data_IF_444292234836
#
_entry.id   IF_444292234836
#
_cell.length_a   1.000
_cell.length_b   1.000
_cell.length_c   1.000
_cell.angle_alpha   90.00
_cell.angle_beta   90.00
_cell.angle_gamma   90.00
#
_symmetry.space_group_name_H-M   'P 1'
#
loop_
_entity.id
_entity.type
_entity.pdbx_description
1 polymer ?
#
# COMPACT_ATOMS: atom_id res chain seq x y z
N UNK A 1 -15.89 12.38 -0.32
CA UNK A 1 -14.29 11.59 -0.46
C UNK A 1 -14.14 10.18 1.17
N UNK A 2 -13.14 9.28 0.92
CA UNK A 2 -12.43 8.36 1.82
C UNK A 2 -11.40 9.26 1.99
N UNK A 3 -10.91 9.43 3.50
CA UNK A 3 -9.45 9.61 3.99
C UNK A 3 -8.91 8.71 4.52
N UNK A 4 -7.30 8.56 4.05
CA UNK A 4 -6.79 8.03 4.99
C UNK A 4 -5.68 8.50 5.64
N UNK A 5 -5.31 8.66 6.92
CA UNK A 5 -4.17 8.98 7.58
C UNK A 5 -3.40 8.00 7.89
N UNK A 6 -1.68 8.12 6.99
CA UNK A 6 -0.85 7.26 7.82
C UNK A 6 -0.02 7.75 8.30
N UNK A 7 0.86 6.92 9.85
CA UNK A 7 1.54 7.32 10.80
C UNK A 7 2.78 6.88 9.91
N UNK A 8 3.66 7.68 9.88
CA UNK A 8 4.51 7.33 9.06
C UNK A 8 6.59 8.22 9.88
N UNK A 9 5.34 8.12 11.44
CA UNK A 9 6.70 8.93 12.46
C UNK A 9 7.89 7.91 12.54
N UNK A 10 8.74 8.21 12.84
CA UNK A 10 10.07 7.30 13.16
C UNK A 10 10.51 6.25 11.71
N UNK A 11 9.83 6.53 10.25
CA UNK A 11 9.97 5.61 9.44
C UNK A 11 11.26 6.14 8.32
N UNK A 12 11.73 5.61 7.48
CA UNK A 12 12.10 6.12 6.72
C UNK A 12 12.35 5.30 5.77
N UNK A 13 12.08 5.84 4.21
CA UNK A 13 12.03 5.54 3.05
C UNK A 13 12.84 4.90 2.42
N UNK A 14 12.49 3.93 1.54
CA UNK A 14 13.24 2.89 0.75
C UNK A 14 13.59 3.52 -0.54
N UNK A 15 14.64 3.91 -1.30
CA UNK A 15 14.69 4.37 -2.87
C UNK A 15 15.16 3.34 -3.76
N UNK A 16 14.47 2.57 -4.62
CA UNK A 16 13.93 1.68 -5.35
C UNK A 16 14.69 2.15 -6.73
N UNK A 17 16.13 2.43 -7.12
CA UNK A 17 16.38 3.26 -8.26
C UNK A 17 16.72 2.30 -9.59
N UNK A 18 16.92 0.88 -8.92
CA UNK A 18 18.01 0.07 -9.51
C UNK A 18 19.33 0.03 -9.68
N UNK A 19 19.55 0.55 -8.72
CA UNK A 19 21.18 0.53 -8.06
C UNK A 19 21.64 -0.37 -7.02
N UNK A 20 22.04 -1.31 -7.46
CA UNK A 20 22.87 -2.32 -6.41
C UNK A 20 23.99 -1.93 -6.43
N UNK A 21 24.54 -1.22 -5.19
CA UNK A 21 25.78 -0.46 -4.70
C UNK A 21 26.72 -1.78 -3.77
N UNK A 22 25.78 -2.69 -3.34
CA UNK A 22 26.53 -3.55 -2.52
C UNK A 22 25.68 -4.78 -2.45
N UNK A 23 25.81 -6.01 -2.49
CA UNK A 23 25.58 -7.29 -2.57
C UNK A 23 23.99 -7.33 -1.80
N UNK A 24 23.15 -7.85 -2.08
CA UNK A 24 21.85 -7.64 -2.18
C UNK A 24 21.19 -7.93 -3.68
N UNK A 25 19.35 -7.80 -3.06
CA UNK A 25 18.57 -8.41 -4.04
C UNK A 25 17.72 -6.80 -4.34
N UNK A 26 18.01 -6.54 -5.83
CA UNK A 26 17.30 -5.43 -6.57
C UNK A 26 15.76 -6.15 -7.59
N UNK A 27 14.96 -5.26 -7.44
CA UNK A 27 13.43 -5.58 -8.40
C UNK A 27 14.39 -4.87 -9.66
N UNK A 28 13.84 -5.76 -11.01
CA UNK A 28 14.21 -4.79 -12.22
C UNK A 28 12.58 -5.40 -13.07
N UNK A 29 11.97 -4.63 -13.39
CA UNK A 29 12.41 -2.84 -13.42
C UNK A 29 11.95 -2.29 -11.95
N UNK A 30 12.83 -1.26 -11.79
CA UNK A 30 13.25 -0.32 -10.77
C UNK A 30 12.17 0.89 -11.18
N UNK A 31 12.06 1.61 -9.67
CA UNK A 31 11.48 2.80 -10.20
C UNK A 31 10.27 3.42 -9.55
N UNK A 32 10.72 3.52 -8.01
CA UNK A 32 9.45 3.82 -6.75
C UNK A 32 10.68 4.57 -5.45
N UNK A 33 9.65 4.63 -4.87
CA UNK A 33 9.96 5.17 -3.25
C UNK A 33 9.05 4.57 -2.57
N UNK A 34 9.27 3.92 -1.35
CA UNK A 34 8.40 2.91 -0.64
C UNK A 34 8.89 3.65 0.74
N UNK A 35 8.01 3.05 2.19
CA UNK A 35 7.96 3.22 3.14
C UNK A 35 7.06 2.31 3.54
N UNK A 36 7.50 1.40 4.65
CA UNK A 36 6.50 1.08 5.46
C UNK A 36 6.48 1.95 6.78
N UNK A 37 4.59 2.14 7.27
CA UNK A 37 4.21 2.51 7.96
C UNK A 37 4.43 2.46 9.25
N UNK A 38 4.11 2.90 10.43
CA UNK A 38 4.47 2.68 11.75
C UNK A 38 2.81 1.89 11.72
N UNK A 39 3.72 0.24 12.01
CA UNK A 39 2.61 -0.58 12.55
C UNK A 39 2.45 -0.98 13.79
N UNK A 40 3.57 -0.41 14.62
CA UNK A 40 3.24 -0.92 16.19
C UNK A 40 1.71 -0.41 16.56
N UNK A 41 1.39 -0.96 18.53
CA UNK A 41 0.43 -0.53 18.70
C UNK A 41 0.47 0.74 19.00
N UNK A 42 1.26 1.33 19.06
CA UNK A 42 1.08 2.55 19.04
C UNK A 42 0.76 3.84 17.80
N UNK A 43 0.93 3.25 16.98
CA UNK A 43 0.42 3.52 15.12
C UNK A 43 -1.37 4.97 15.50
N UNK A 44 -1.13 5.65 14.79
CA UNK A 44 -1.73 6.52 14.35
C UNK A 44 -2.67 6.59 13.21
N UNK A 45 -2.27 5.37 11.84
CA UNK A 45 -2.92 5.11 10.93
C UNK A 45 -4.05 4.84 11.61
N UNK A 46 -5.13 6.06 10.87
CA UNK A 46 -6.56 5.93 10.76
C UNK A 46 -7.46 6.08 9.50
N UNK A 47 -8.36 5.74 9.26
CA UNK A 47 -9.48 6.43 8.31
C UNK A 47 -10.08 4.99 7.50
N UNK A 48 -10.15 5.49 6.08
CA UNK A 48 -10.78 4.89 4.96
C UNK A 48 -9.84 4.55 4.03
N UNK A 49 -10.25 2.83 3.73
CA UNK A 49 -8.88 2.34 2.61
C UNK A 49 -9.77 1.64 1.56
N UNK A 50 -10.06 2.22 0.27
CA UNK A 50 -10.80 1.77 -0.72
C UNK A 50 -10.36 1.25 -1.48
N UNK A 51 -10.91 0.13 -1.74
CA UNK A 51 -9.79 -1.11 -3.24
C UNK A 51 -10.71 -1.87 -4.43
N UNK A 52 -10.83 -1.87 -5.24
CA UNK A 52 -11.40 -2.04 -5.85
C UNK A 52 -10.63 -3.44 -6.35
N UNK A 53 -11.18 -4.96 -5.80
CA UNK A 53 -10.81 -6.25 -6.13
C UNK A 53 -11.71 -6.77 -6.74
N UNK A 54 -11.39 -7.83 -7.69
CA UNK A 54 -12.18 -8.71 -8.01
C UNK A 54 -13.95 -8.36 -8.72
N UNK A 55 -13.51 -7.27 -9.19
CA UNK A 55 -14.86 -6.43 -9.95
C UNK A 55 -15.42 -5.89 -8.87
N UNK A 56 -15.33 -6.21 -7.60
CA UNK A 56 -15.98 -5.31 -6.37
C UNK A 56 -15.12 -4.33 -5.50
N UNK A 57 -15.78 -2.75 -5.47
CA UNK A 57 -15.37 -1.57 -4.56
C UNK A 57 -15.26 -1.95 -3.36
N UNK A 58 -14.44 -2.35 -2.32
CA UNK A 58 -14.55 -2.46 -0.84
C UNK A 58 -14.22 -1.35 -0.32
N UNK A 59 -14.80 -0.85 0.85
CA UNK A 59 -14.07 0.12 1.68
C UNK A 59 -13.99 -0.40 2.91
N UNK A 60 -12.61 -0.41 3.41
CA UNK A 60 -12.21 -0.56 4.52
C UNK A 60 -12.22 0.47 6.05
N UNK A 61 -12.55 0.41 7.15
CA UNK A 61 -12.37 0.54 8.03
C UNK A 61 -10.75 0.20 8.33
N UNK A 62 -9.87 1.50 8.55
CA UNK A 62 -8.43 1.60 9.25
C UNK A 62 -8.25 1.96 10.71
N UNK A 63 -7.62 1.38 11.83
CA UNK A 63 -7.04 1.93 12.72
C UNK A 63 -6.19 1.21 13.37
N UNK A 64 -5.65 2.12 13.88
CA UNK A 64 -4.16 1.21 14.54
C UNK A 64 -3.41 0.67 13.31
N UNK A 65 -2.87 0.80 11.90
CA UNK A 65 -2.50 0.34 10.69
C UNK A 65 -3.03 -0.77 10.31
N UNK A 66 -4.79 -1.22 10.99
CA UNK A 66 -4.94 -2.75 10.65
C UNK A 66 -6.38 -2.32 9.93
N UNK A 67 -6.91 -3.02 9.23
CA UNK A 67 -8.59 -3.23 8.63
C UNK A 67 -9.26 -3.87 9.83
N UNK A 68 -10.04 -2.77 10.67
CA UNK A 68 -11.04 -3.66 11.80
C UNK A 68 -12.18 -3.38 11.37
N UNK A 69 -12.48 -2.96 9.73
CA UNK A 69 -13.71 -3.28 9.68
C UNK A 69 -14.18 -2.86 7.92
N UNK A 70 -15.49 -2.74 7.45
CA UNK A 70 -15.66 -2.08 6.39
C UNK A 70 -17.15 -1.74 6.21
N UNK A 71 -17.27 -0.51 5.30
CA UNK A 71 -18.56 -0.03 4.97
C UNK A 71 -18.94 -0.75 4.42
N UNK A 72 -20.43 -1.63 4.78
CA UNK A 72 -21.04 -2.98 4.05
C UNK A 72 -20.84 -3.86 3.91
N UNK A 73 -21.05 -4.99 3.61
CA UNK A 73 -20.77 -6.57 3.57
C UNK A 73 -19.70 -7.09 2.06
N UNK A 74 -18.31 -6.57 3.01
CA UNK A 74 -17.62 -6.54 1.87
C UNK A 74 -17.13 -7.93 2.57
N UNK A 75 -16.28 -8.89 0.75
CA UNK A 75 -16.37 -10.17 0.88
C UNK A 75 -15.03 -10.63 1.53
N UNK A 76 -14.26 -9.88 1.83
CA UNK A 76 -12.84 -9.52 2.40
C UNK A 76 -12.82 -9.38 3.78
N UNK A 77 -13.94 -8.94 4.24
CA UNK A 77 -13.92 -9.02 5.75
C UNK A 77 -13.74 -10.05 6.29
N UNK A 78 -13.88 -10.65 7.27
CA UNK A 78 -13.82 -11.76 7.89
C UNK A 78 -12.07 -12.26 7.92
N UNK A 79 -11.68 -12.11 6.62
CA UNK A 79 -9.82 -12.37 6.48
C UNK A 79 -9.06 -11.20 7.64
N UNK A 80 -9.65 -10.51 7.14
CA UNK A 80 -8.81 -9.36 8.03
C UNK A 80 -9.27 -9.12 9.76
N UNK A 81 -10.31 -9.42 9.97
CA UNK A 81 -10.80 -9.55 11.35
C UNK A 81 -9.82 -10.75 12.33
N UNK A 82 -10.38 -12.26 11.65
CA UNK A 82 -9.46 -13.25 11.75
C UNK A 82 -8.70 -13.18 11.99
N UNK A 83 -7.01 -12.37 11.28
CA UNK A 83 -6.59 -12.19 11.14
C UNK A 83 -5.47 -10.92 11.14
N UNK A 84 -5.63 -10.04 11.78
CA UNK A 84 -5.24 -8.46 11.84
C UNK A 84 -4.01 -8.23 11.41
N UNK A 85 -3.15 -9.46 11.05
CA UNK A 85 -1.87 -9.48 10.41
C UNK A 85 -2.20 -9.38 8.75
N UNK A 86 -3.29 -9.86 8.62
CA UNK A 86 -3.49 -10.20 6.77
C UNK A 86 -3.82 -8.41 6.62
N UNK A 87 -4.65 -7.44 7.15
CA UNK A 87 -5.13 -5.84 6.98
C UNK A 87 -4.08 -5.18 7.40
N UNK A 88 -2.76 -5.58 7.90
CA UNK A 88 -1.92 -4.34 8.36
C UNK A 88 -1.29 -3.50 7.11
N UNK A 89 -1.54 -2.21 7.03
CA UNK A 89 -1.01 -1.33 6.45
C UNK A 89 0.30 -1.25 6.49
N UNK A 90 0.88 -2.84 5.11
CA UNK A 90 2.15 -2.05 5.27
C UNK A 90 3.16 -1.41 4.82
N UNK A 91 3.01 -1.06 3.36
CA UNK A 91 3.42 -0.30 2.23
C UNK A 91 2.83 1.12 2.19
N UNK A 92 3.36 2.23 2.02
CA UNK A 92 3.05 3.39 1.44
C UNK A 92 4.14 3.46 -0.20
N UNK A 93 3.66 3.62 -1.29
CA UNK A 93 4.62 3.83 -2.09
C UNK A 93 4.06 4.36 -3.44
N UNK A 94 5.24 5.02 -4.20
CA UNK A 94 5.05 5.98 -5.36
C UNK A 94 6.23 5.55 -6.25
N UNK A 95 5.24 4.90 -7.36
CA UNK A 95 5.87 3.97 -8.42
C UNK A 95 5.78 5.17 -9.49
N UNK A 96 6.99 5.09 -9.90
CA UNK A 96 7.10 6.74 -11.15
C UNK A 96 7.31 6.27 -12.90
N UNK A 97 6.96 4.79 -13.12
CA UNK A 97 7.23 4.79 -14.43
C UNK A 97 5.71 4.84 -15.49
N UNK A 98 4.93 5.06 -14.38
CA UNK A 98 3.84 5.50 -15.20
C UNK A 98 3.60 7.09 -16.27
N UNK A 99 4.58 7.71 -15.46
CA UNK A 99 4.37 8.97 -15.82
C UNK A 99 5.94 9.24 -17.07
N UNK A 100 6.34 7.93 -17.67
CA UNK A 100 6.70 8.16 -18.87
C UNK A 100 6.26 7.27 -19.50
N UNK A 101 4.90 6.97 -19.52
CA UNK A 101 4.19 6.23 -20.13
C UNK A 101 3.83 4.93 -20.19
N UNK A 102 4.82 3.90 -19.33
CA UNK A 102 4.78 2.74 -19.24
C UNK A 102 3.53 2.03 -18.88
N UNK A 103 2.85 1.22 -19.85
CA UNK A 103 1.21 0.54 -19.11
C UNK A 103 1.32 -0.50 -18.71
N UNK A 104 -0.34 -0.99 -18.15
CA UNK A 104 -0.05 -1.92 -17.25
C UNK A 104 0.12 -3.54 -17.59
N UNK A 105 0.73 -4.92 -17.07
CA UNK A 105 1.15 -5.32 -17.77
C UNK A 105 0.14 -6.54 -17.34
N UNK A 106 -0.71 -6.91 -16.08
CA UNK A 106 -1.60 -7.50 -15.18
C UNK A 106 -0.43 -8.29 -14.72
N UNK A 107 0.57 -7.92 -14.49
CA UNK A 107 2.03 -8.46 -12.90
C UNK A 107 2.09 -7.59 -12.01
N UNK A 108 1.65 -7.52 -11.17
CA UNK A 108 2.06 -7.30 -9.82
C UNK A 108 2.95 -6.53 -9.22
N UNK A 109 4.42 -7.26 -9.79
CA UNK A 109 5.36 -6.91 -9.30
C UNK A 109 6.34 -5.99 -10.46
N UNK A 110 5.28 -5.60 -11.46
CA UNK A 110 5.78 -4.64 -12.45
C UNK A 110 4.57 -3.83 -12.82
N UNK A 111 3.72 -3.62 -11.87
CA UNK A 111 2.90 -2.48 -12.28
C UNK A 111 2.76 -1.66 -10.64
N UNK A 112 3.30 -2.18 -10.22
CA UNK A 112 3.71 -1.27 -9.25
C UNK A 112 4.52 -0.03 -8.92
N UNK A 113 5.33 -0.56 -9.86
CA UNK A 113 5.94 0.86 -10.30
C UNK A 113 5.47 1.91 -11.19
N UNK A 114 4.22 1.74 -11.43
CA UNK A 114 3.47 2.54 -12.64
C UNK A 114 2.81 3.83 -11.84
N UNK A 115 2.83 3.57 -10.18
CA UNK A 115 1.72 5.02 -9.65
C UNK A 115 1.68 4.49 -8.21
N UNK A 116 1.14 5.24 -7.36
CA UNK A 116 1.25 5.26 -6.12
C UNK A 116 0.33 4.23 -5.99
N UNK A 117 0.46 3.62 -4.07
CA UNK A 117 0.12 2.16 -4.14
C UNK A 117 0.09 1.72 -2.64
N UNK A 118 -0.58 1.22 -2.01
CA UNK A 118 -0.95 0.72 -0.54
C UNK A 118 -0.65 -0.88 -1.06
N UNK A 119 0.27 -1.19 0.05
CA UNK A 119 0.45 -2.72 0.14
C UNK A 119 -0.30 -3.08 1.21
N UNK A 120 -1.00 -4.35 1.73
CA UNK A 120 -1.46 -4.65 3.18
C UNK A 120 -0.13 -6.53 2.97
N UNK A 121 -0.62 -6.58 4.67
CA UNK A 121 0.09 -7.99 4.69
C UNK A 121 1.41 -7.36 5.61
N UNK A 122 2.32 -8.33 5.43
CA UNK A 122 3.96 -7.98 5.78
C UNK A 122 4.94 -6.83 5.34
N UNK A 123 5.36 -6.59 6.51
CA UNK A 123 5.99 -5.42 6.54
C UNK A 123 7.64 -5.52 6.87
N UNK A 124 7.54 -6.27 8.06
CA UNK A 124 9.28 -6.58 8.20
C UNK A 124 10.07 -6.53 7.02
N UNK A 125 10.17 -7.20 6.04
CA UNK A 125 11.23 -6.92 5.12
C UNK A 125 11.78 -5.04 4.78
N UNK A 126 10.54 -5.03 4.82
CA UNK A 126 10.71 -3.24 5.06
C UNK A 126 10.78 -2.56 6.12
N UNK A 127 11.44 -3.00 7.10
CA UNK A 127 11.82 -2.18 8.44
C UNK A 127 10.51 -2.10 9.44
N UNK A 128 9.12 -2.42 8.79
CA UNK A 128 7.92 -3.02 9.40
C UNK A 128 7.94 -3.96 10.90
N UNK A 129 7.20 -4.30 11.64
CA UNK A 129 6.80 -4.63 13.05
C UNK A 129 6.26 -6.13 12.72
N UNK A 130 5.35 -6.21 11.62
CA UNK A 130 4.49 -7.24 10.63
C UNK A 130 4.93 -8.86 9.86
N UNK A 131 5.70 -9.04 10.55
CA UNK A 131 6.45 -10.53 10.31
C UNK A 131 5.45 -11.77 9.88
N UNK A 132 6.23 -13.16 9.58
CA UNK A 132 5.36 -13.96 9.39
C UNK A 132 4.97 -14.64 10.71
N UNK A 133 5.55 -14.58 11.96
CA UNK A 133 4.69 -14.56 13.06
C UNK A 133 3.99 -13.62 13.65
N UNK A 134 3.12 -12.50 12.91
CA UNK A 134 2.46 -12.05 13.48
C UNK A 134 0.98 -12.32 13.03
N UNK A 135 1.13 -13.56 11.94
CA UNK A 135 -0.32 -14.22 11.16
C UNK A 135 -1.05 -15.33 11.94
N UNK A 136 -1.79 -15.42 12.62
CA UNK A 136 -2.52 -16.74 12.69
C UNK A 136 -2.18 -17.83 12.36
N UNK A 137 -2.45 -17.48 11.14
CA UNK A 137 -2.04 -18.84 10.10
C UNK A 137 -0.57 -18.90 9.02
N UNK A 138 -0.06 -19.59 8.84
CA UNK A 138 1.27 -19.41 8.19
C UNK A 138 0.92 -19.29 6.28
N UNK A 139 -0.23 -19.65 6.41
CA UNK A 139 -1.16 -19.66 4.38
C UNK A 139 -1.64 -18.10 4.44
N UNK A 140 -2.03 -17.29 5.67
CA UNK A 140 -2.03 -16.20 5.67
C UNK A 140 -1.19 -15.02 5.08
N UNK A 141 0.05 -15.55 5.43
CA UNK A 141 1.41 -14.57 5.72
C UNK A 141 1.66 -14.30 3.89
N UNK A 142 1.17 -13.11 3.29
CA UNK A 142 1.36 -12.43 2.26
C UNK A 142 1.67 -10.69 2.58
N UNK A 143 2.30 -10.17 1.27
CA UNK A 143 2.02 -8.99 0.99
C UNK A 143 1.53 -8.90 -0.10
N UNK A 144 0.33 -7.72 -0.27
CA UNK A 144 -0.21 -7.79 -1.80
C UNK A 144 -0.53 -6.05 -1.59
N UNK A 145 0.08 -5.52 -2.51
CA UNK A 145 -0.12 -4.28 -3.42
C UNK A 145 -0.86 -4.12 -4.28
N UNK A 146 -1.92 -2.71 -3.93
CA UNK A 146 -3.31 -2.32 -4.85
C UNK A 146 -2.81 -0.93 -5.43
N UNK A 147 -2.53 -1.00 -6.85
CA UNK A 147 -2.14 0.34 -7.50
C UNK A 147 -3.22 1.21 -7.82
N UNK A 148 -3.20 2.10 -6.98
CA UNK A 148 -3.94 3.28 -7.83
C UNK A 148 -3.83 4.10 -8.82
N UNK A 149 -3.91 3.28 -9.94
CA UNK A 149 -4.00 3.80 -11.32
C UNK A 149 -5.71 3.59 -11.75
N UNK A 150 -5.88 3.79 -12.47
CA UNK A 150 -6.93 4.02 -13.33
C UNK A 150 -7.38 2.67 -14.09
N UNK A 151 -6.06 1.83 -14.84
CA UNK A 151 -6.51 0.98 -15.78
C UNK A 151 -6.67 -0.23 -14.37
N UNK A 152 -5.71 -0.02 -13.33
CA UNK A 152 -6.03 -1.12 -12.09
C UNK A 152 -6.77 -1.25 -11.25
N UNK A 153 -7.50 0.19 -10.45
CA UNK A 153 -8.65 0.85 -9.70
C UNK A 153 -9.77 1.63 -10.46
N UNK A 154 -10.15 0.91 -11.61
CA UNK A 154 -11.24 2.00 -12.20
C UNK A 154 -12.12 2.61 -11.47
N UNK A 155 -12.35 2.21 -10.40
CA UNK A 155 -14.01 2.89 -9.20
C UNK A 155 -13.14 3.62 -8.15
N UNK A 156 -12.04 4.08 -8.61
CA UNK A 156 -11.34 4.85 -7.65
C UNK A 156 -11.01 5.69 -7.95
N UNK A 157 -11.14 7.07 -7.90
CA UNK A 157 -9.73 8.83 -8.08
C UNK A 157 -9.53 9.07 -6.85
N UNK A 158 -7.89 9.06 -6.97
CA UNK A 158 -7.04 9.51 -5.99
C UNK A 158 -6.71 10.99 -6.15
N UNK A 159 -7.62 11.84 -5.23
CA UNK A 159 -7.76 13.25 -5.25
C UNK A 159 -6.88 13.54 -5.12
N UNK A 160 -6.21 13.17 -3.37
CA UNK A 160 -4.92 14.07 -3.15
C UNK A 160 -3.94 13.30 -2.64
N UNK A 161 -2.89 13.42 -2.44
CA UNK A 161 -1.60 12.49 -1.40
C UNK A 161 -0.99 13.50 -1.39
N UNK A 162 -0.44 14.41 0.32
CA UNK A 162 -0.11 14.56 0.61
C UNK A 162 1.14 13.89 1.85
N UNK A 163 2.39 14.71 1.89
CA UNK A 163 3.33 13.75 2.80
C UNK A 163 3.35 15.94 3.52
N UNK A 164 2.86 15.27 4.84
CA UNK A 164 2.73 16.20 6.11
C UNK A 164 1.75 17.09 5.21
N UNK A 165 2.52 18.44 4.77
CA UNK A 165 1.31 19.54 4.52
C UNK A 165 1.58 19.81 2.48
N UNK A 166 2.74 18.76 2.57
CA UNK A 166 3.27 18.92 0.28
C UNK A 166 2.37 18.03 -0.31
N UNK A 167 1.64 18.70 -1.31
CA UNK A 167 0.66 17.80 -1.79
C UNK A 167 1.78 17.25 -2.92
N UNK A 168 1.94 15.82 -3.24
CA UNK A 168 2.42 15.35 -4.44
C UNK A 168 1.64 14.26 -5.03
N UNK A 169 0.65 14.10 -5.21
CA UNK A 169 -0.54 13.86 -6.29
C UNK A 169 -1.71 14.89 -6.14
N UNK A 170 -2.18 14.59 -7.46
CA UNK A 170 -3.45 15.14 -7.44
C UNK A 170 -4.12 15.07 -8.68
N UNK A 171 -5.12 14.43 -8.51
CA UNK A 171 -6.67 13.81 -9.49
C UNK A 171 -5.56 12.59 -10.28
N UNK A 172 -5.10 11.87 -9.81
CA UNK A 172 -4.26 10.63 -10.29
C UNK A 172 -2.74 11.40 -10.41
N UNK A 173 -2.38 12.28 -10.64
CA UNK A 173 -1.31 12.69 -11.37
C UNK A 173 -0.27 13.27 -10.41
N UNK A 174 0.76 13.16 -10.67
CA UNK A 174 2.08 14.04 -9.63
C UNK A 174 2.42 14.79 -10.02
N UNK A 175 2.42 16.16 -8.46
CA UNK A 175 2.49 17.35 -9.13
C UNK A 175 3.90 17.75 -8.62
N UNK A 176 4.83 17.78 -9.53
CA UNK A 176 6.16 18.24 -9.40
C UNK A 176 6.66 18.38 -10.89
#
# INVERSE_FOLDING_TARGET
GYKLFVDLTKRHPIKDDGFCLSSGVINLPSGECFIAPNDSKLSKTKGYLPIYYNGVLEIFYVENNKITGCMMNCVNKDKFIEDPAVGNVAEVAFGVLGVFGIKPTGKILLDEKLGFHIALGRSDHFGGFTGPNSFKHIENVWHQDYVYIKEIQPKILLKEVKIDSELIIKDNKYVI
#
